data_IF_587219673572
#
_entry.id   IF_587219673572
#
_cell.length_a   1.000
_cell.length_b   1.000
_cell.length_c   1.000
_cell.angle_alpha   90.00
_cell.angle_beta   90.00
_cell.angle_gamma   90.00
#
_symmetry.space_group_name_H-M   'P 1'
#
loop_
_entity.id
_entity.type
_entity.pdbx_description
1 polymer ?
#
# COMPACT_ATOMS: atom_id res chain seq x y z
N UNK A 1 -3.88 -15.59 -1.20
CA UNK A 1 -3.77 -14.67 0.23
C UNK A 1 -4.24 -15.21 1.24
N UNK A 2 -2.95 -14.53 2.40
CA UNK A 2 -3.17 -15.72 3.59
C UNK A 2 -4.21 -15.14 4.19
N UNK A 3 -4.88 -16.16 4.56
CA UNK A 3 -6.29 -16.31 5.58
C UNK A 3 -5.89 -16.53 6.84
N UNK A 4 -6.26 -15.94 7.76
CA UNK A 4 -6.64 -15.97 9.18
C UNK A 4 -7.78 -16.77 9.50
N UNK A 5 -7.36 -17.84 10.50
CA UNK A 5 -8.80 -19.01 10.73
C UNK A 5 -8.43 -18.11 12.13
N UNK A 6 -10.23 -18.47 12.37
CA UNK A 6 -10.69 -17.96 13.55
C UNK A 6 -9.82 -18.68 14.29
N UNK A 7 -9.68 -18.05 15.17
CA UNK A 7 -9.12 -19.23 16.77
C UNK A 7 -9.82 -17.78 18.26
N UNK A 8 -9.48 -18.81 19.34
CA UNK A 8 -9.62 -18.56 20.31
C UNK A 8 -8.60 -18.41 20.81
N UNK A 9 -7.91 -16.66 21.32
CA UNK A 9 -7.24 -16.33 22.06
C UNK A 9 -6.77 -16.94 23.61
N UNK A 10 -5.18 -16.51 24.50
CA UNK A 10 -5.81 -17.47 25.70
C UNK A 10 -6.30 -16.50 26.61
N UNK A 11 -6.99 -15.78 26.72
CA UNK A 11 -7.74 -14.88 27.19
C UNK A 11 -9.03 -15.00 27.18
N UNK A 12 -9.72 -16.33 26.13
CA UNK A 12 -11.15 -16.65 25.93
C UNK A 12 -11.54 -15.81 24.74
N UNK A 13 -10.56 -14.36 24.61
CA UNK A 13 -11.71 -13.76 23.05
C UNK A 13 -11.69 -14.53 21.98
N UNK A 14 -12.76 -14.69 21.50
CA UNK A 14 -13.02 -15.27 20.24
C UNK A 14 -12.45 -13.99 18.78
N UNK A 15 -11.21 -14.78 17.90
CA UNK A 15 -10.71 -14.02 17.47
C UNK A 15 -11.75 -14.35 15.58
N UNK A 16 -11.96 -13.63 15.26
CA UNK A 16 -13.10 -14.04 13.87
C UNK A 16 -11.66 -14.03 12.73
N UNK A 17 -12.09 -14.57 11.62
CA UNK A 17 -10.80 -15.10 10.72
C UNK A 17 -11.37 -13.61 9.52
N UNK A 18 -9.93 -13.92 9.03
CA UNK A 18 -10.03 -12.09 8.12
C UNK A 18 -8.85 -12.60 7.74
N UNK A 19 -9.25 -11.89 6.08
CA UNK A 19 -7.97 -11.68 4.77
C UNK A 19 -6.85 -11.08 5.60
N UNK A 20 -5.94 -11.27 5.06
CA UNK A 20 -4.94 -10.03 4.81
C UNK A 20 -4.53 -9.75 3.44
N UNK A 21 -3.88 -8.71 2.88
CA UNK A 21 -3.65 -8.42 1.67
C UNK A 21 -2.06 -8.40 1.70
N UNK A 22 -1.32 -8.89 1.07
CA UNK A 22 0.33 -8.69 1.22
C UNK A 22 0.70 -7.53 1.60
N UNK A 23 2.06 -7.30 2.04
CA UNK A 23 2.71 -5.80 1.95
C UNK A 23 2.75 -5.61 0.56
N UNK A 24 2.82 -4.15 0.25
CA UNK A 24 2.20 -3.43 -1.11
C UNK A 24 1.17 -3.88 -1.45
N UNK A 25 0.48 -4.77 -2.05
CA UNK A 25 -1.13 -5.06 -2.32
C UNK A 25 -2.09 -4.37 -2.03
N UNK A 26 -2.17 -3.51 -1.19
CA UNK A 26 -3.28 -2.57 -0.55
C UNK A 26 -2.43 -0.90 -1.37
N UNK A 27 -1.58 -0.49 -1.58
CA UNK A 27 -1.48 0.97 -2.66
C UNK A 27 -1.57 0.50 -3.94
N UNK A 28 -1.39 -0.93 -4.53
CA UNK A 28 -1.50 -1.21 -5.91
C UNK A 28 -3.02 -1.08 -5.88
N UNK A 29 -3.78 -2.04 -5.58
CA UNK A 29 -5.63 -2.21 -5.75
C UNK A 29 -6.08 -0.65 -5.38
N UNK A 30 -5.13 0.14 -4.12
CA UNK A 30 -6.02 1.47 -4.74
C UNK A 30 -5.49 2.22 -5.81
N UNK A 31 -4.64 2.11 -6.19
CA UNK A 31 -4.03 2.28 -8.01
C UNK A 31 -4.76 2.38 -8.84
N UNK A 32 -5.39 0.88 -9.11
CA UNK A 32 -5.96 0.35 -9.93
C UNK A 32 -7.52 0.83 -9.58
N UNK A 33 -8.11 0.77 -8.22
CA UNK A 33 -9.23 1.21 -8.27
C UNK A 33 -9.32 2.76 -8.91
N UNK A 34 -8.28 4.17 -8.16
CA UNK A 34 -8.54 4.82 -9.12
C UNK A 34 -8.00 5.09 -10.43
N UNK A 35 -7.62 4.49 -10.74
CA UNK A 35 -7.80 4.50 -12.12
C UNK A 35 -8.95 3.52 -12.60
N UNK A 36 -9.21 2.83 -12.40
CA UNK A 36 -10.14 2.33 -13.07
C UNK A 36 -11.29 3.16 -12.82
N UNK A 37 -11.69 3.84 -11.63
CA UNK A 37 -12.85 4.59 -12.16
C UNK A 37 -12.48 6.25 -12.61
N UNK A 38 -11.55 6.68 -12.77
CA UNK A 38 -10.95 7.62 -13.71
C UNK A 38 -11.18 7.13 -15.34
N UNK A 39 -10.58 6.52 -15.78
CA UNK A 39 -10.82 5.76 -16.88
C UNK A 39 -12.70 5.21 -17.18
N UNK A 40 -13.15 4.97 -15.88
CA UNK A 40 -14.51 4.90 -16.33
C UNK A 40 -15.20 5.94 -16.15
N UNK A 41 -15.00 6.95 -14.80
CA UNK A 41 -16.08 7.81 -14.89
C UNK A 41 -15.57 8.94 -15.93
N UNK A 42 -14.62 9.29 -16.99
CA UNK A 42 -14.16 9.90 -17.72
C UNK A 42 -15.08 9.73 -18.80
N UNK A 43 -14.91 8.23 -19.36
CA UNK A 43 -15.82 7.88 -20.70
C UNK A 43 -17.07 7.67 -20.60
N UNK A 44 -17.60 7.64 -18.81
CA UNK A 44 -19.12 7.79 -18.44
C UNK A 44 -19.58 8.85 -18.23
N UNK A 45 -19.21 10.21 -18.69
CA UNK A 45 -20.01 11.58 -18.36
C UNK A 45 -21.35 11.74 -18.74
N UNK A 46 -22.20 10.76 -18.23
CA UNK A 46 -23.86 10.86 -17.58
C UNK A 46 -24.20 9.66 -16.52
N UNK A 47 -24.31 9.85 -15.71
CA UNK A 47 -25.12 9.20 -14.53
C UNK A 47 -23.97 8.36 -13.49
N UNK A 48 -24.14 8.88 -12.71
CA UNK A 48 -24.62 8.38 -11.07
C UNK A 48 -24.31 9.80 -10.45
N UNK A 49 -25.28 10.99 -10.46
CA UNK A 49 -25.97 11.28 -9.40
C UNK A 49 -25.65 10.40 -7.49
N UNK A 50 -25.32 11.57 -7.08
CA UNK A 50 -25.07 11.16 -5.79
C UNK A 50 -25.44 10.08 -4.81
N UNK A 51 -24.62 9.29 -4.48
CA UNK A 51 -24.98 8.37 -3.45
C UNK A 51 -25.43 9.07 -2.12
N UNK A 52 -27.27 8.99 -2.48
CA UNK A 52 -27.88 9.74 -1.60
C UNK A 52 -27.60 8.63 0.04
N UNK A 53 -26.63 8.72 0.08
CA UNK A 53 -25.63 8.37 1.83
C UNK A 53 -27.02 8.61 3.01
N UNK A 54 -28.35 7.90 2.84
CA UNK A 54 -29.31 8.55 3.69
C UNK A 54 -28.75 8.40 4.95
N UNK A 55 -28.76 9.47 5.92
CA UNK A 55 -27.52 9.28 6.90
C UNK A 55 -28.36 7.67 8.08
N UNK A 56 -27.15 6.96 8.34
CA UNK A 56 -27.63 6.14 9.26
C UNK A 56 -28.02 6.42 10.46
N UNK A 57 -28.94 6.71 11.14
CA UNK A 57 -29.81 7.23 12.38
C UNK A 57 -28.43 6.47 13.70
N UNK A 58 -27.71 7.03 14.42
CA UNK A 58 -27.06 6.01 15.64
C UNK A 58 -28.50 6.20 16.47
N UNK A 59 -28.74 5.33 16.52
CA UNK A 59 -29.94 5.07 17.60
C UNK A 59 -29.04 4.78 19.24
N UNK A 60 -27.91 5.86 19.37
CA UNK A 60 -27.06 5.78 20.88
C UNK A 60 -26.93 7.03 21.27
N UNK A 61 -27.76 7.48 22.41
CA UNK A 61 -27.62 8.56 23.18
C UNK A 61 -26.74 8.55 24.14
N UNK A 62 -25.53 8.50 23.83
CA UNK A 62 -24.48 9.02 25.26
C UNK A 62 -24.59 10.22 25.84
N UNK A 63 -24.56 9.62 27.49
CA UNK A 63 -24.82 11.04 28.40
C UNK A 63 -23.86 11.90 28.32
N UNK A 64 -22.65 12.16 27.19
CA UNK A 64 -22.26 13.56 27.28
C UNK A 64 -22.45 14.48 26.27
N UNK A 65 -22.46 15.82 26.77
CA UNK A 65 -22.81 16.75 26.40
C UNK A 65 -21.54 17.63 26.07
N UNK A 66 -21.28 18.37 24.69
CA UNK A 66 -20.43 18.63 24.74
C UNK A 66 -21.13 20.55 24.04
N UNK A 67 -20.63 21.08 25.17
CA UNK A 67 -20.87 22.50 25.26
C UNK A 67 -19.90 23.14 23.92
N UNK A 68 -20.79 23.88 22.58
CA UNK A 68 -20.57 24.36 21.80
C UNK A 68 -20.28 25.69 21.79
N UNK A 69 -19.08 25.74 22.54
CA UNK A 69 -18.47 27.33 22.77
C UNK A 69 -18.16 27.49 21.06
N UNK A 70 -19.52 28.49 21.32
CA UNK A 70 -18.79 28.96 19.95
C UNK A 70 -17.81 30.27 19.32
N UNK A 71 -16.86 29.82 19.54
CA UNK A 71 -15.45 30.73 20.18
C UNK A 71 -14.38 30.22 19.74
N UNK A 72 -13.51 30.96 18.76
CA UNK A 72 -12.19 30.79 18.78
C UNK A 72 -11.34 29.31 18.39
N UNK A 73 -11.37 29.15 17.39
CA UNK A 73 -10.05 28.78 16.12
C UNK A 73 -9.17 27.53 17.07
N UNK A 74 -9.18 26.44 16.41
CA UNK A 74 -8.39 25.55 16.24
C UNK A 74 -7.02 26.19 17.09
N UNK A 75 -5.97 25.73 17.95
CA UNK A 75 -4.84 25.69 18.54
C UNK A 75 -4.42 24.76 17.61
N UNK A 76 -4.30 24.59 16.19
CA UNK A 76 -3.00 23.80 15.56
C UNK A 76 -1.91 23.26 16.39
N UNK A 77 -1.96 22.25 16.80
CA UNK A 77 -1.29 21.71 17.95
C UNK A 77 0.74 21.37 16.71
N UNK A 78 1.09 22.48 17.07
CA UNK A 78 2.35 22.71 16.73
C UNK A 78 3.13 21.78 16.45
N UNK A 79 3.71 20.98 16.23
CA UNK A 79 4.35 19.86 16.29
C UNK A 79 5.41 20.48 16.69
N UNK A 80 6.09 20.15 17.89
CA UNK A 80 7.44 20.64 18.71
C UNK A 80 8.56 19.61 17.96
N UNK A 81 9.61 20.44 17.37
CA UNK A 81 10.79 19.54 16.62
C UNK A 81 11.24 18.66 17.74
N UNK A 82 10.58 17.28 17.39
CA UNK A 82 10.99 16.43 17.69
C UNK A 82 13.16 16.20 17.91
N UNK A 83 14.08 16.39 18.73
CA UNK A 83 15.74 16.68 18.25
C UNK A 83 15.71 15.82 17.48
N UNK A 84 15.95 15.87 16.55
CA UNK A 84 16.68 15.10 15.45
C UNK A 84 18.20 14.83 15.35
N UNK A 85 18.37 13.55 16.38
CA UNK A 85 19.97 12.84 16.12
C UNK A 85 19.70 12.45 14.80
N UNK A 86 21.12 12.58 14.73
CA UNK A 86 21.35 12.50 13.06
C UNK A 86 21.47 10.26 13.12
N UNK A 87 20.27 10.06 12.32
CA UNK A 87 20.50 8.49 12.44
C UNK A 87 21.69 8.23 10.99
N UNK A 88 22.53 7.65 11.63
CA UNK A 88 23.79 7.28 10.68
C UNK A 88 22.94 6.38 9.50
N UNK A 89 22.79 6.09 8.89
CA UNK A 89 22.41 5.26 7.37
C UNK A 89 23.65 4.55 6.84
N UNK A 90 24.04 3.37 7.66
CA UNK A 90 24.72 2.59 6.65
C UNK A 90 24.74 2.40 5.05
N UNK A 91 25.76 2.92 4.60
CA UNK A 91 25.17 2.69 3.02
C UNK A 91 26.15 1.47 2.62
N UNK A 92 24.97 0.51 1.98
CA UNK A 92 25.37 -0.70 1.48
C UNK A 92 26.56 -1.14 1.10
N UNK A 93 27.73 -1.36 1.34
CA UNK A 93 28.91 -1.31 0.63
C UNK A 93 28.73 -1.88 -0.60
N UNK A 94 29.97 -1.68 -1.48
CA UNK A 94 29.91 -2.14 -2.86
C UNK A 94 29.91 -3.57 -3.07
N UNK A 95 28.93 -3.80 -3.61
CA UNK A 95 28.35 -5.18 -3.91
C UNK A 95 29.52 -5.98 -4.83
N UNK A 96 30.15 -6.83 -4.64
CA UNK A 96 31.19 -7.76 -5.63
C UNK A 96 30.42 -7.97 -6.65
N UNK A 97 30.24 -8.00 -8.23
CA UNK A 97 29.83 -7.77 -9.10
C UNK A 97 30.44 -9.91 -9.22
N UNK A 98 29.42 -10.80 -9.54
CA UNK A 98 29.89 -12.05 -9.62
C UNK A 98 30.36 -12.43 -10.59
N UNK A 99 31.10 -13.31 -11.17
CA UNK A 99 31.58 -13.14 -12.45
C UNK A 99 30.54 -14.20 -13.43
N UNK A 100 30.59 -13.65 -14.56
CA UNK A 100 29.08 -13.82 -15.63
C UNK A 100 30.28 -15.08 -16.13
N UNK A 101 29.12 -16.20 -16.20
CA UNK A 101 29.58 -17.53 -17.44
C UNK A 101 29.90 -16.98 -18.45
N UNK A 102 30.91 -17.06 -19.23
CA UNK A 102 30.98 -17.14 -20.60
C UNK A 102 31.42 -18.26 -21.08
N UNK A 103 30.44 -18.34 -21.53
CA UNK A 103 30.42 -19.85 -22.65
C UNK A 103 31.13 -19.45 -23.67
N UNK A 104 32.56 -19.84 -23.77
CA UNK A 104 32.98 -20.07 -24.93
C UNK A 104 33.05 -21.53 -26.28
N UNK A 105 32.36 -21.02 -27.65
CA UNK A 105 32.43 -22.64 -28.00
C UNK A 105 33.54 -22.42 -29.12
N UNK A 106 33.88 -23.70 -29.57
CA UNK A 106 35.09 -23.68 -30.79
C UNK A 106 34.67 -23.12 -32.05
N UNK A 107 35.27 -22.46 -32.47
CA UNK A 107 35.10 -22.05 -34.09
C UNK A 107 36.02 -22.65 -34.67
N UNK A 108 35.40 -23.56 -35.60
CA UNK A 108 35.74 -24.59 -36.48
C UNK A 108 36.18 -23.67 -38.00
N UNK A 109 37.40 -23.35 -38.11
CA UNK A 109 37.74 -22.30 -39.00
C UNK A 109 38.00 -23.19 -40.13
N UNK A 110 37.85 -24.71 -39.96
CA UNK A 110 37.71 -25.92 -41.38
C UNK A 110 37.16 -25.39 -42.46
N UNK A 111 35.61 -24.97 -41.58
CA UNK A 111 34.91 -24.48 -42.95
C UNK A 111 34.21 -23.50 -43.46
N UNK A 112 35.21 -22.17 -42.88
CA UNK A 112 35.73 -21.11 -44.01
C UNK A 112 36.24 -20.87 -45.26
N UNK A 113 36.83 -22.08 -45.43
CA UNK A 113 37.85 -22.43 -46.67
C UNK A 113 37.21 -22.75 -47.69
N UNK A 114 36.05 -23.57 -47.67
CA UNK A 114 35.34 -24.82 -48.81
C UNK A 114 34.75 -24.26 -49.23
N UNK A 115 34.99 -22.89 -49.48
CA UNK A 115 34.03 -22.38 -50.88
C UNK A 115 34.65 -21.41 -51.59
N UNK A 116 35.16 -22.31 -52.89
CA UNK A 116 35.80 -21.84 -54.23
C UNK A 116 35.24 -22.67 -55.04
#
# INVERSE_FOLDING_TARGET
MPIVRPYVRSDGTPVRGHSRWAPGARREMTIFAVFGLAVFGIGHASTAKGTDSAPRRPSVTYPIHFDHHTGSFSRDAVPRPTVSYPIKFDAPGPRKSAPQPTVSYPIDLSTLGAER
#
